data_IF_268691272232
#
_entry.id   IF_268691272232
#
_cell.length_a   1.000
_cell.length_b   1.000
_cell.length_c   1.000
_cell.angle_alpha   90.00
_cell.angle_beta   90.00
_cell.angle_gamma   90.00
#
_symmetry.space_group_name_H-M   'P 1'
#
loop_
_entity.id
_entity.type
_entity.pdbx_description
1 polymer ?
#
# COMPACT_ATOMS: atom_id res chain seq x y z
N UNK A 1 20.49 -19.57 29.90
CA UNK A 1 19.87 -19.39 29.13
C UNK A 1 19.90 -19.60 28.49
N UNK A 2 19.96 -19.39 28.53
CA UNK A 2 19.57 -18.40 27.59
C UNK A 2 19.65 -18.45 26.77
N UNK A 3 19.12 -18.18 26.86
CA UNK A 3 18.82 -17.30 26.03
C UNK A 3 18.83 -17.07 25.60
N UNK A 4 19.28 -17.33 25.46
CA UNK A 4 19.28 -16.61 24.80
C UNK A 4 19.40 -16.76 23.74
N UNK A 5 18.84 -16.95 23.55
CA UNK A 5 18.70 -16.68 22.90
C UNK A 5 18.70 -16.89 21.81
N UNK A 6 18.63 -17.29 22.18
CA UNK A 6 17.77 -17.16 21.64
C UNK A 6 17.64 -15.85 21.26
N UNK A 7 17.37 -15.12 21.73
CA UNK A 7 17.46 -14.22 21.31
C UNK A 7 18.00 -14.05 20.00
N UNK A 8 18.50 -13.98 19.75
CA UNK A 8 19.11 -13.68 19.18
C UNK A 8 18.68 -13.83 17.97
N UNK A 9 17.73 -14.50 17.98
CA UNK A 9 17.64 -15.20 16.92
C UNK A 9 16.58 -14.12 16.85
N UNK A 10 16.03 -13.30 17.73
CA UNK A 10 15.42 -12.68 17.06
C UNK A 10 15.81 -11.49 16.25
N UNK A 11 17.01 -11.12 16.45
CA UNK A 11 18.02 -10.41 16.48
C UNK A 11 17.99 -9.84 14.36
N UNK A 12 18.13 -11.29 14.29
CA UNK A 12 18.12 -11.19 12.80
C UNK A 12 16.93 -10.38 12.67
N UNK A 13 16.76 -9.57 13.36
CA UNK A 13 15.57 -9.05 13.32
C UNK A 13 16.07 -7.83 12.35
N UNK A 14 16.90 -7.48 11.95
CA UNK A 14 17.54 -6.39 11.47
C UNK A 14 16.54 -6.51 9.86
N UNK A 15 16.73 -8.04 9.60
CA UNK A 15 16.14 -8.30 8.38
C UNK A 15 14.53 -8.14 8.52
N UNK A 16 13.96 -8.37 9.87
CA UNK A 16 12.71 -8.32 10.05
C UNK A 16 12.00 -6.89 9.73
N UNK A 17 12.80 -5.98 10.55
CA UNK A 17 12.40 -4.75 10.29
C UNK A 17 12.38 -4.64 8.40
N UNK A 18 12.88 -4.82 7.82
CA UNK A 18 12.74 -4.54 6.33
C UNK A 18 11.48 -5.29 5.59
N UNK A 19 11.30 -6.34 6.24
CA UNK A 19 10.19 -6.91 5.85
C UNK A 19 8.83 -6.03 6.31
N UNK A 20 8.88 -6.25 7.25
CA UNK A 20 7.85 -5.34 8.04
C UNK A 20 7.35 -4.18 6.89
N UNK A 21 8.56 -3.30 6.44
CA UNK A 21 8.31 -1.72 5.63
C UNK A 21 7.63 -2.68 4.81
N UNK A 22 7.75 -3.76 4.14
CA UNK A 22 7.63 -4.38 2.86
C UNK A 22 6.03 -5.20 2.82
N UNK A 23 5.47 -5.25 4.03
CA UNK A 23 4.22 -5.67 4.24
C UNK A 23 3.28 -4.26 4.74
N UNK A 24 4.02 -3.11 4.57
CA UNK A 24 2.55 -1.94 4.92
C UNK A 24 3.38 -0.75 3.89
N UNK A 25 2.58 0.30 3.29
CA UNK A 25 2.91 1.36 2.51
C UNK A 25 1.94 2.39 3.27
N UNK A 26 2.20 3.75 3.04
CA UNK A 26 1.65 5.07 2.87
C UNK A 26 0.34 4.70 1.56
N UNK A 27 -0.61 5.18 1.69
CA UNK A 27 -1.93 4.80 0.37
C UNK A 27 -1.41 5.62 -0.44
N UNK A 28 -1.14 6.72 -0.20
CA UNK A 28 -0.83 7.93 -1.52
C UNK A 28 0.32 7.26 -2.36
N UNK A 29 1.40 6.90 -1.28
CA UNK A 29 2.90 6.12 -1.99
C UNK A 29 2.18 4.89 -3.11
N UNK A 30 1.73 4.08 -2.01
CA UNK A 30 1.05 3.13 -2.84
C UNK A 30 0.06 3.26 -4.11
N UNK A 31 -0.99 4.02 -4.20
CA UNK A 31 -1.65 3.94 -5.12
C UNK A 31 -0.94 4.75 -6.61
N UNK A 32 0.37 5.70 -6.49
CA UNK A 32 1.22 6.04 -7.13
C UNK A 32 2.31 4.99 -7.65
N UNK A 33 2.58 3.74 -7.11
CA UNK A 33 3.41 3.16 -7.39
C UNK A 33 2.62 2.05 -8.49
N UNK A 34 1.56 1.73 -7.45
CA UNK A 34 0.36 1.03 -8.68
C UNK A 34 -0.08 1.35 -9.65
N UNK A 35 0.29 2.74 -9.78
CA UNK A 35 -0.04 3.37 -11.10
C UNK A 35 -2.02 3.20 -11.96
N UNK A 36 -1.76 4.01 -10.43
CA UNK A 36 -3.76 4.15 -10.44
C UNK A 36 -4.18 5.60 -10.81
N UNK A 37 -2.89 6.34 -10.11
CA UNK A 37 -2.89 8.22 -10.35
C UNK A 37 -1.48 8.30 -10.58
N UNK A 38 -1.56 9.16 -11.15
CA UNK A 38 -0.32 10.02 -12.78
C UNK A 38 0.67 10.32 -11.66
N UNK A 39 0.43 10.88 -10.30
CA UNK A 39 1.60 11.72 -9.46
C UNK A 39 0.93 11.12 -8.54
N UNK A 40 2.24 11.00 -7.18
CA UNK A 40 2.19 11.46 -5.77
C UNK A 40 1.33 12.08 -5.21
N UNK A 41 1.44 13.78 -5.78
CA UNK A 41 0.47 14.72 -5.03
C UNK A 41 -0.56 14.10 -5.41
N UNK A 42 -2.05 13.72 -6.90
CA UNK A 42 -2.68 13.41 -6.96
C UNK A 42 -3.09 12.72 -5.63
N UNK A 43 -2.49 11.23 -5.67
CA UNK A 43 -2.89 10.47 -4.96
C UNK A 43 -2.94 10.80 -3.40
N UNK A 44 -2.30 11.88 -2.99
CA UNK A 44 -2.40 12.99 -1.84
C UNK A 44 -3.80 12.92 -1.63
N UNK A 45 -3.96 13.88 -2.86
CA UNK A 45 -5.16 14.57 -3.22
C UNK A 45 -6.34 14.16 -3.07
N UNK A 46 -6.77 13.11 -3.60
CA UNK A 46 -7.68 11.94 -3.36
C UNK A 46 -8.03 11.08 -1.92
N UNK A 47 -6.87 11.53 -1.45
CA UNK A 47 -6.74 10.68 -0.33
C UNK A 47 -7.41 11.65 0.96
N UNK A 48 -6.80 12.93 1.01
CA UNK A 48 -6.96 13.95 1.74
C UNK A 48 -8.54 14.56 1.53
N UNK A 49 -8.89 14.38 0.27
CA UNK A 49 -10.37 14.79 -0.03
C UNK A 49 -11.53 13.61 0.20
N UNK A 50 -11.15 12.61 0.77
CA UNK A 50 -12.01 11.64 1.14
C UNK A 50 -12.55 10.75 0.02
N UNK A 51 -12.00 10.49 -0.89
CA UNK A 51 -11.99 9.98 -2.29
C UNK A 51 -11.87 8.52 -2.33
N UNK A 52 -11.04 8.03 -1.22
CA UNK A 52 -10.08 6.86 -0.94
C UNK A 52 -10.96 5.87 0.42
N UNK A 53 -11.53 4.93 0.23
CA UNK A 53 -11.39 3.82 0.81
C UNK A 53 -10.68 2.85 1.24
N UNK A 54 -10.18 2.23 2.78
CA UNK A 54 -9.59 0.93 3.05
C UNK A 54 -10.68 -0.17 3.54
N UNK A 55 -10.93 -0.97 2.77
CA UNK A 55 -11.51 -1.89 3.66
C UNK A 55 -12.78 -1.48 3.64
N UNK A 56 -13.59 -0.25 3.05
CA UNK A 56 -14.65 -0.25 2.95
C UNK A 56 -14.92 1.58 3.96
N UNK A 57 -14.36 1.96 5.09
CA UNK A 57 -13.82 3.11 5.57
C UNK A 57 -13.22 4.22 4.34
N UNK A 58 -14.17 4.98 4.88
CA UNK A 58 -13.34 6.19 4.61
C UNK A 58 -12.09 6.89 5.11
N UNK A 59 -11.34 7.37 4.10
CA UNK A 59 -9.66 7.48 5.15
C UNK A 59 -10.09 9.24 4.65
N UNK A 60 -9.18 9.92 5.48
CA UNK A 60 -9.03 11.54 4.76
C UNK A 60 -7.85 11.79 4.87
N UNK A 61 -6.94 10.43 5.54
CA UNK A 61 -5.37 11.04 5.66
C UNK A 61 -4.30 10.16 4.64
N UNK A 62 -4.00 11.04 3.75
CA UNK A 62 -2.97 10.25 2.36
C UNK A 62 -1.31 9.38 2.85
N UNK A 63 -1.37 9.83 4.15
CA UNK A 63 -0.37 8.86 5.39
C UNK A 63 -0.97 7.88 5.75
N UNK A 64 -2.17 7.39 5.54
CA UNK A 64 -2.70 6.13 6.58
C UNK A 64 -2.48 4.97 5.33
N UNK A 65 -1.80 3.78 6.61
CA UNK A 65 -0.67 2.49 5.92
C UNK A 65 -1.78 1.53 5.54
N UNK A 66 -1.86 0.75 4.32
CA UNK A 66 -2.60 -0.43 3.88
C UNK A 66 -1.49 -1.58 3.58
N UNK A 67 -1.86 -2.50 3.35
CA UNK A 67 -1.70 -4.05 4.06
C UNK A 67 -1.92 -4.69 3.37
N UNK A 68 -1.13 -5.76 2.78
CA UNK A 68 -1.57 -6.62 2.17
C UNK A 68 -2.86 -7.51 2.05
N UNK A 69 -3.59 -7.75 1.15
CA UNK A 69 -4.83 -8.31 1.59
C UNK A 69 -5.88 -6.93 1.66
N UNK A 70 -5.66 -5.52 2.00
CA UNK A 70 -6.52 -4.81 2.09
C UNK A 70 -7.53 -4.18 0.94
N UNK A 71 -8.64 -3.95 0.82
CA UNK A 71 -9.69 -3.69 -0.43
C UNK A 71 -9.06 -2.17 -0.14
N UNK A 72 -8.94 -1.49 -1.57
CA UNK A 72 -9.14 0.27 -1.38
C UNK A 72 -10.01 0.50 -2.66
N UNK A 73 -11.09 1.30 -2.16
CA UNK A 73 -11.72 2.06 -3.44
C UNK A 73 -11.56 3.24 -3.35
N UNK A 74 -10.96 3.32 -4.51
CA UNK A 74 -10.23 4.86 -4.83
C UNK A 74 -11.67 5.25 -5.99
N UNK A 75 -12.05 6.99 -6.15
CA UNK A 75 -13.04 7.34 -7.41
C UNK A 75 -12.32 8.02 -7.72
N UNK A 76 -11.78 8.10 -8.58
CA UNK A 76 -11.33 8.61 -9.99
C UNK A 76 -12.19 9.51 -11.06
N UNK A 77 -11.25 9.97 -11.75
CA UNK A 77 -12.51 11.25 -12.55
C UNK A 77 -13.32 10.67 -13.01
N UNK A 78 -13.46 9.28 -13.69
CA UNK A 78 -14.37 8.95 -14.43
C UNK A 78 -14.94 7.03 -14.03
N UNK A 79 -14.17 6.74 -13.26
CA UNK A 79 -14.88 5.52 -12.84
C UNK A 79 -14.31 5.57 -11.49
N UNK A 80 -15.24 4.64 -10.74
CA UNK A 80 -14.49 3.83 -9.29
C UNK A 80 -13.68 2.81 -9.64
N UNK A 81 -12.53 2.61 -8.88
CA UNK A 81 -11.60 1.35 -9.20
C UNK A 81 -11.88 0.20 -7.55
N UNK A 82 -12.08 -0.89 -7.40
CA UNK A 82 -11.94 -1.25 -6.61
C UNK A 82 -10.77 -2.66 -6.78
N UNK A 83 -9.87 -2.44 -5.84
CA UNK A 83 -8.66 -3.17 -6.31
C UNK A 83 -8.11 -3.93 -4.93
N UNK A 84 -7.60 -4.88 -4.88
CA UNK A 84 -7.02 -6.04 -3.39
C UNK A 84 -5.59 -5.53 -3.54
N UNK A 85 -4.97 -4.78 -2.39
CA UNK A 85 -3.57 -4.84 -2.27
C UNK A 85 -2.64 -6.37 -2.12
N UNK A 86 -1.86 -6.44 -3.50
CA UNK A 86 -1.15 -7.69 -3.06
C UNK A 86 0.05 -7.56 -3.45
N UNK A 87 1.01 -6.63 -2.96
CA UNK A 87 2.38 -6.22 -3.10
C UNK A 87 2.46 -4.75 -2.91
N UNK A 88 3.88 -4.78 -2.80
CA UNK A 88 3.95 -3.16 -2.32
C UNK A 88 5.72 -3.17 -3.36
N UNK A 89 6.21 -1.66 -3.61
CA UNK A 89 7.23 -1.77 -4.76
C UNK A 89 8.26 -0.48 -3.44
N UNK A 90 9.13 -0.69 -3.73
CA UNK A 90 9.92 0.11 -2.98
C UNK A 90 10.22 1.63 -3.70
N UNK A 91 9.81 2.03 -5.40
CA UNK A 91 10.04 2.90 -5.83
C UNK A 91 8.41 2.24 -7.37
N UNK A 92 8.28 3.75 -8.21
CA UNK A 92 7.01 3.20 -9.17
C UNK A 92 7.94 3.06 -10.41
N UNK A 93 7.31 1.87 -10.32
CA UNK A 93 8.29 1.43 -11.92
C UNK A 93 7.43 1.30 -13.05
N UNK A 94 7.53 0.76 -14.68
CA UNK A 94 6.51 0.84 -15.02
C UNK A 94 5.48 0.54 -15.23
N UNK A 95 4.39 0.91 -16.03
CA UNK A 95 3.72 0.58 -15.91
C UNK A 95 2.96 -0.95 -15.80
N UNK A 96 3.37 -1.88 -16.28
CA UNK A 96 3.66 -3.42 -16.38
C UNK A 96 3.55 -3.54 -14.39
N UNK A 97 5.02 -2.72 -13.92
CA UNK A 97 4.72 -3.76 -12.69
C UNK A 97 4.16 -2.96 -11.55
N UNK A 98 3.42 -2.05 -11.89
CA UNK A 98 2.23 -1.70 -10.91
C UNK A 98 1.13 -2.66 -10.71
N UNK A 99 0.84 -3.12 -11.83
CA UNK A 99 -0.42 -4.32 -12.34
C UNK A 99 -0.22 -5.65 -11.43
N UNK A 100 0.97 -5.64 -10.73
CA UNK A 100 1.48 -6.47 -10.14
C UNK A 100 1.48 -6.58 -8.05
N UNK A 101 1.08 -5.21 -8.75
CA UNK A 101 0.82 -5.00 -6.85
C UNK A 101 -0.70 -4.95 -6.76
N UNK A 102 -1.48 -5.20 -7.22
CA UNK A 102 -2.73 -5.35 -7.18
C UNK A 102 -4.08 -6.39 -7.83
N UNK A 103 -5.33 -6.64 -7.21
CA UNK A 103 -5.74 -7.79 -7.98
C UNK A 103 -7.10 -6.49 -8.38
N UNK A 104 -7.59 -6.63 -9.32
CA UNK A 104 -8.41 -5.49 -10.08
C UNK A 104 -9.77 -6.33 -9.61
N UNK A 105 -10.82 -6.18 -8.61
CA UNK A 105 -12.02 -6.42 -8.12
C UNK A 105 -13.44 -6.26 -8.76
N UNK A 106 -13.54 -4.74 -9.16
CA UNK A 106 -14.20 -4.42 -10.10
C UNK A 106 -13.66 -2.97 -10.11
N UNK A 107 -14.15 -2.64 -11.77
CA UNK A 107 -13.74 -1.44 -12.27
C UNK A 107 -14.71 -0.70 -13.10
#
# INVERSE_FOLDING_TARGET
MRKSHGRLSEQIASHESSSAEEDRQRIDRWLWHARLVRTRSAAAGLASAGYVRINGARIDAPGRMVRTGDVITVALDSRVRVVRVRGFASRRGPAAAGKILYEDLAS
#
